data_IF_499103588220
#
_entry.id   IF_499103588220
#
_cell.length_a   1.000
_cell.length_b   1.000
_cell.length_c   1.000
_cell.angle_alpha   90.00
_cell.angle_beta   90.00
_cell.angle_gamma   90.00
#
_symmetry.space_group_name_H-M   'P 1'
#
loop_
_entity.id
_entity.type
_entity.pdbx_description
1 polymer ?
#
# COMPACT_ATOMS: atom_id res chain seq x y z
N UNK A 1 -22.84 -7.73 4.40
CA UNK A 1 -22.06 -8.18 5.99
C UNK A 1 -20.81 -8.13 5.76
N UNK A 2 -20.90 -9.20 4.83
CA UNK A 2 -19.02 -9.37 4.44
C UNK A 2 -18.30 -8.34 3.88
N UNK A 3 -18.78 -7.35 2.95
CA UNK A 3 -17.68 -6.66 2.53
C UNK A 3 -17.56 -5.27 3.88
N UNK A 4 -18.13 -4.86 4.68
CA UNK A 4 -18.10 -4.41 5.91
C UNK A 4 -16.51 -4.86 6.79
N UNK A 5 -17.10 -6.21 6.71
CA UNK A 5 -15.88 -7.15 7.56
C UNK A 5 -15.08 -6.90 6.82
N UNK A 6 -14.68 -7.53 5.97
CA UNK A 6 -13.90 -7.06 4.79
C UNK A 6 -12.86 -5.75 4.75
N UNK A 7 -13.49 -4.68 4.68
CA UNK A 7 -12.94 -3.46 5.21
C UNK A 7 -12.06 -2.90 5.95
N UNK A 8 -13.42 -3.28 7.60
CA UNK A 8 -12.73 -3.41 8.74
C UNK A 8 -11.40 -4.02 8.71
N UNK A 9 -11.43 -5.41 8.48
CA UNK A 9 -10.19 -6.34 8.57
C UNK A 9 -9.14 -5.62 7.91
N UNK A 10 -9.05 -5.34 6.46
CA UNK A 10 -8.29 -4.50 5.80
C UNK A 10 -7.29 -3.76 5.82
N UNK A 11 -8.25 -2.54 7.08
CA UNK A 11 -7.84 -1.40 7.28
C UNK A 11 -6.74 -1.59 8.51
N UNK A 12 -7.12 -2.55 9.69
CA UNK A 12 -7.02 -2.36 10.92
C UNK A 12 -5.88 -3.39 11.27
N UNK A 13 -6.69 -5.11 10.78
CA UNK A 13 -5.99 -6.11 11.41
C UNK A 13 -4.68 -6.63 10.59
N UNK A 14 -5.31 -6.50 8.67
CA UNK A 14 -4.50 -7.25 7.48
C UNK A 14 -3.96 -5.51 7.12
N UNK A 15 -3.62 -4.56 8.10
CA UNK A 15 -2.59 -3.99 7.45
C UNK A 15 -1.20 -3.82 6.53
N UNK A 16 -0.91 -3.35 6.03
CA UNK A 16 -0.07 -4.04 4.58
C UNK A 16 1.21 -3.21 6.09
N UNK A 17 1.55 -2.40 6.56
CA UNK A 17 2.41 -1.79 7.46
C UNK A 17 3.07 -2.74 8.79
N UNK A 18 1.64 -2.42 9.26
CA UNK A 18 1.91 -2.94 11.05
C UNK A 18 2.01 -4.86 10.56
N UNK A 19 1.36 -5.25 10.21
CA UNK A 19 0.87 -7.02 10.12
C UNK A 19 2.07 -7.24 8.97
N UNK A 20 3.04 -7.14 8.19
CA UNK A 20 3.43 -7.34 7.04
C UNK A 20 4.54 -6.46 6.60
N UNK A 21 4.39 -5.62 7.37
CA UNK A 21 5.79 -4.76 7.37
C UNK A 21 6.19 -4.00 5.29
N UNK A 22 5.15 -4.35 4.89
CA UNK A 22 5.35 -4.34 3.29
C UNK A 22 5.17 -2.43 2.91
N UNK A 23 6.35 -2.10 2.38
CA UNK A 23 5.63 -0.36 1.88
C UNK A 23 6.69 0.33 2.69
N UNK A 24 7.84 0.00 3.47
CA UNK A 24 8.19 0.22 4.55
C UNK A 24 9.46 1.55 3.58
N UNK A 25 9.76 0.82 2.81
CA UNK A 25 10.71 1.95 2.12
C UNK A 25 9.84 3.39 2.10
N UNK A 26 8.89 3.27 1.01
CA UNK A 26 8.23 4.84 1.07
C UNK A 26 7.96 5.71 2.34
N UNK A 27 7.19 4.51 2.82
CA UNK A 27 7.03 4.96 4.57
C UNK A 27 8.06 5.50 5.03
N UNK A 28 9.24 5.20 5.47
CA UNK A 28 10.31 6.06 5.79
C UNK A 28 10.29 7.28 5.25
N UNK A 29 10.70 7.05 4.02
CA UNK A 29 11.34 8.06 3.44
C UNK A 29 10.51 9.94 3.19
N UNK A 30 9.11 9.14 3.01
CA UNK A 30 8.27 10.91 3.34
C UNK A 30 7.46 10.71 4.64
N UNK A 31 7.34 9.87 4.62
CA UNK A 31 6.79 10.82 6.69
C UNK A 31 7.51 11.40 7.71
N UNK A 32 8.47 12.58 6.91
CA UNK A 32 9.23 13.45 7.31
C UNK A 32 8.33 14.84 7.08
N UNK A 33 7.06 14.73 6.27
CA UNK A 33 5.94 16.05 6.45
C UNK A 33 4.27 15.60 5.99
N UNK A 34 3.72 16.01 7.18
CA UNK A 34 2.78 15.36 6.87
C UNK A 34 1.75 15.71 5.33
N UNK A 35 1.98 16.71 5.10
CA UNK A 35 1.72 17.17 3.63
C UNK A 35 1.86 16.68 2.88
N UNK A 36 3.19 16.14 2.27
CA UNK A 36 3.87 14.79 1.50
C UNK A 36 3.65 13.54 1.98
N UNK A 37 3.40 13.06 2.98
CA UNK A 37 2.95 12.09 3.66
C UNK A 37 1.32 11.35 2.96
N UNK A 38 0.65 12.88 3.21
CA UNK A 38 -0.93 12.41 3.01
C UNK A 38 -0.97 12.79 1.26
N UNK A 39 -0.42 13.51 0.68
CA UNK A 39 0.01 13.33 -1.06
C UNK A 39 0.18 12.06 -1.55
N UNK A 40 1.13 11.70 -1.00
CA UNK A 40 1.52 9.90 -1.23
C UNK A 40 0.54 8.84 -0.89
N UNK A 41 -0.01 9.34 0.39
CA UNK A 41 -0.72 8.30 0.85
C UNK A 41 -2.25 8.32 -0.48
N UNK A 42 -2.92 9.22 -0.39
CA UNK A 42 -3.78 9.62 -1.62
C UNK A 42 -3.47 8.98 -2.85
N UNK A 43 -2.23 9.55 -3.54
CA UNK A 43 -2.05 8.58 -4.76
C UNK A 43 -1.58 6.95 -4.70
N UNK A 44 -1.57 6.47 -3.38
CA UNK A 44 -1.10 5.05 -3.20
C UNK A 44 -2.82 4.14 -3.06
N UNK A 45 -3.93 4.80 -2.53
CA UNK A 45 -5.14 4.43 -2.63
C UNK A 45 -5.39 4.65 -4.01
N UNK A 46 -5.13 5.54 -4.66
CA UNK A 46 -5.51 5.46 -6.00
C UNK A 46 -5.44 4.75 -6.87
N UNK A 47 -4.34 4.56 -6.68
CA UNK A 47 -3.21 3.46 -7.78
C UNK A 47 -3.83 1.56 -7.32
N UNK A 48 -3.93 1.71 -5.89
CA UNK A 48 -4.26 0.58 -5.31
C UNK A 48 -6.05 0.12 -6.11
N UNK A 49 -6.75 0.74 -6.05
CA UNK A 49 -7.74 1.04 -6.14
C UNK A 49 -8.34 0.56 -7.44
N UNK A 50 -7.63 1.20 -8.80
CA UNK A 50 -7.09 0.98 -9.84
C UNK A 50 -6.45 -0.97 -10.31
N UNK A 51 -5.05 -1.08 -9.74
CA UNK A 51 -4.13 -2.10 -9.91
C UNK A 51 -5.12 -3.50 -9.58
N UNK A 52 -5.38 -3.38 -8.21
CA UNK A 52 -6.30 -4.76 -7.60
C UNK A 52 -7.57 -4.98 -8.33
N UNK A 53 -7.92 -4.35 -8.66
CA UNK A 53 -9.42 -4.72 -9.95
C UNK A 53 -8.55 -5.32 -10.91
N UNK A 54 -7.67 -4.73 -11.68
CA UNK A 54 -7.54 -4.95 -12.81
C UNK A 54 -6.75 -6.80 -13.02
N UNK A 55 -5.22 -6.64 -11.89
CA UNK A 55 -4.64 -7.52 -11.21
C UNK A 55 -5.69 -8.72 -11.36
N UNK A 56 -7.11 -8.70 -10.56
CA UNK A 56 -7.95 -10.06 -10.31
C UNK A 56 -8.50 -10.54 -11.68
N UNK A 57 -8.35 -9.35 -12.52
CA UNK A 57 -9.61 -9.99 -14.02
C UNK A 57 -8.00 -10.53 -14.84
N UNK A 58 -6.59 -10.23 -14.45
CA UNK A 58 -6.11 -10.58 -14.87
C UNK A 58 -5.63 -12.21 -14.80
N UNK A 59 -5.87 -12.11 -13.28
CA UNK A 59 -5.67 -13.43 -12.30
C UNK A 59 -6.85 -13.95 -12.93
N UNK A 60 -7.65 -14.38 -12.91
CA UNK A 60 -9.02 -15.05 -13.63
C UNK A 60 -9.19 -15.29 -15.12
N UNK A 61 -8.96 -14.38 -15.57
CA UNK A 61 -8.80 -14.38 -17.47
C UNK A 61 -7.58 -14.96 -18.13
N UNK A 62 -6.61 -14.80 -17.76
CA UNK A 62 -5.30 -14.68 -18.12
C UNK A 62 -4.39 -16.32 -17.38
N UNK A 63 -4.40 -16.23 -15.76
CA UNK A 63 -3.42 -16.50 -15.59
C UNK A 63 -3.76 -18.05 -14.71
N UNK A 64 -5.42 -18.19 -15.13
CA UNK A 64 -6.36 -18.89 -14.01
C UNK A 64 -5.53 -20.35 -15.29
N UNK A 65 -5.62 -21.60 -14.17
CA UNK A 65 -4.96 -23.00 -15.36
C UNK A 65 -5.97 -22.86 -16.53
N UNK A 66 -5.44 -23.82 -17.62
CA UNK A 66 -6.43 -23.68 -18.81
C UNK A 66 -6.98 -22.38 -19.35
N UNK A 67 -6.81 -21.16 -19.38
CA UNK A 67 -7.14 -20.08 -19.87
C UNK A 67 -6.78 -19.46 -20.87
N UNK A 68 -5.46 -20.00 -21.53
CA UNK A 68 -4.67 -19.05 -22.60
C UNK A 68 -4.45 -20.30 -23.37
N UNK A 69 -3.30 -21.58 -22.59
CA UNK A 69 -3.03 -22.66 -23.51
C UNK A 69 -3.40 -23.91 -22.58
N UNK A 70 -3.82 -24.81 -23.30
CA UNK A 70 -3.94 -26.21 -22.41
C UNK A 70 -3.01 -26.75 -21.51
N UNK A 71 -2.72 -27.12 -20.60
CA UNK A 71 -1.65 -27.86 -20.07
C UNK A 71 -0.35 -27.24 -19.50
N UNK A 72 -0.43 -25.92 -19.70
CA UNK A 72 0.71 -25.09 -18.70
C UNK A 72 -0.14 -24.05 -17.58
N UNK A 73 0.61 -24.49 -17.02
CA UNK A 73 0.62 -23.36 -15.60
C UNK A 73 1.48 -22.17 -15.67
N UNK A 74 0.44 -21.28 -15.80
CA UNK A 74 0.72 -19.59 -15.98
C UNK A 74 1.15 -19.24 -15.26
N UNK A 75 0.41 -19.45 -13.54
CA UNK A 75 0.81 -19.01 -12.27
C UNK A 75 2.39 -18.43 -11.45
N UNK A 76 3.47 -19.13 -12.71
CA UNK A 76 4.87 -18.97 -12.10
C UNK A 76 4.98 -17.22 -12.70
N UNK A 77 4.03 -17.06 -14.15
CA UNK A 77 4.28 -15.37 -14.67
C UNK A 77 3.66 -14.30 -13.45
N UNK A 78 2.33 -14.57 -12.70
CA UNK A 78 1.36 -14.13 -11.99
C UNK A 78 2.35 -12.65 -11.35
N UNK A 79 3.53 -12.99 -10.60
CA UNK A 79 4.57 -12.23 -10.20
C UNK A 79 4.93 -11.46 -11.05
N UNK A 80 5.53 -11.29 -12.38
CA UNK A 80 6.00 -10.36 -13.19
C UNK A 80 4.68 -9.52 -14.03
N UNK A 81 4.10 -10.38 -14.17
CA UNK A 81 2.88 -10.01 -14.77
C UNK A 81 2.05 -8.56 -13.78
N UNK A 82 2.11 -8.80 -12.88
CA UNK A 82 1.17 -7.57 -11.68
C UNK A 82 2.36 -6.39 -11.49
N UNK A 83 3.70 -7.07 -11.25
CA UNK A 83 4.61 -5.65 -11.91
C UNK A 83 4.48 -4.85 -12.92
N UNK A 84 4.86 -5.72 -13.89
CA UNK A 84 4.45 -4.96 -15.26
C UNK A 84 2.91 -4.13 -15.23
N UNK A 85 1.80 -4.34 -14.75
CA UNK A 85 0.88 -3.87 -14.71
C UNK A 85 0.95 -3.06 -13.45
N UNK A 86 1.40 -2.77 -12.42
CA UNK A 86 1.46 -1.97 -11.52
C UNK A 86 2.02 -0.77 -12.01
N UNK A 87 3.62 -1.09 -12.68
CA UNK A 87 4.41 -0.43 -13.71
C UNK A 87 3.86 0.82 -14.58
N UNK A 88 2.86 -0.04 -15.41
CA UNK A 88 2.49 0.51 -16.31
C UNK A 88 1.39 1.81 -16.02
N UNK A 89 0.09 1.54 -14.84
CA UNK A 89 -0.71 2.29 -14.06
C UNK A 89 0.25 3.38 -13.54
N UNK A 90 1.18 3.22 -12.80
CA UNK A 90 1.85 3.65 -12.39
C UNK A 90 2.43 5.03 -12.93
N UNK A 91 2.58 5.09 -14.10
CA UNK A 91 3.42 5.84 -15.29
C UNK A 91 2.52 6.67 -15.71
N UNK A 92 1.25 5.78 -15.94
CA UNK A 92 0.20 6.76 -16.10
C UNK A 92 -0.26 7.75 -14.94
N UNK A 93 -0.26 6.92 -14.00
CA UNK A 93 -0.64 8.15 -12.90
C UNK A 93 0.43 9.09 -12.77
N UNK A 94 1.37 9.11 -12.82
CA UNK A 94 2.94 10.15 -12.81
C UNK A 94 2.76 10.88 -13.96
N UNK A 95 2.30 10.54 -15.38
CA UNK A 95 1.64 11.40 -16.43
C UNK A 95 0.63 12.71 -16.00
N UNK A 96 -0.15 12.20 -15.21
CA UNK A 96 -1.75 12.72 -15.02
C UNK A 96 -1.36 13.36 -13.99
N UNK A 97 -0.70 13.12 -13.10
CA UNK A 97 -0.62 14.15 -12.12
C UNK A 97 0.83 15.37 -12.59
N UNK A 98 1.42 14.79 -13.21
CA UNK A 98 2.70 16.31 -13.84
C UNK A 98 1.72 17.15 -14.78
N UNK A 99 0.87 16.68 -15.21
CA UNK A 99 0.03 17.71 -16.50
C UNK A 99 -1.34 18.48 -15.31
N UNK A 100 -1.71 17.64 -14.58
CA UNK A 100 -2.96 18.34 -13.91
C UNK A 100 -2.90 19.23 -12.48
N UNK A 101 -1.49 18.45 -11.91
CA UNK A 101 -0.92 19.01 -10.31
C UNK A 101 0.03 18.74 -10.50
N UNK A 102 1.00 20.51 -10.95
CA UNK A 102 2.40 20.32 -11.41
C UNK A 102 2.88 20.94 -9.71
N UNK A 103 1.84 21.27 -8.51
CA UNK A 103 2.25 21.62 -7.32
C UNK A 103 2.64 20.37 -6.79
N UNK A 104 1.85 19.58 -6.82
CA UNK A 104 1.64 17.95 -5.91
C UNK A 104 3.10 17.36 -6.62
N UNK A 105 2.94 17.19 -7.86
CA UNK A 105 4.21 16.83 -8.42
C UNK A 105 5.90 17.73 -7.85
N UNK A 106 5.63 18.70 -7.87
CA UNK A 106 7.43 19.01 -7.19
C UNK A 106 7.46 18.66 -6.02
N UNK A 107 6.47 18.69 -5.31
CA UNK A 107 6.40 18.32 -3.57
C UNK A 107 6.40 16.95 -3.76
N UNK A 108 6.03 16.04 -4.58
CA UNK A 108 6.37 14.24 -4.40
C UNK A 108 7.58 14.11 -5.40
N UNK A 109 7.55 15.30 -6.56
CA UNK A 109 8.92 14.63 -7.13
C UNK A 109 9.33 13.11 -7.52
N UNK A 110 10.60 13.36 -6.75
CA UNK A 110 11.78 11.96 -6.56
C UNK A 110 10.46 10.91 -6.24
N UNK A 111 9.28 10.78 -5.53
CA UNK A 111 8.64 9.94 -4.88
C UNK A 111 7.90 9.24 -5.22
N UNK A 112 7.28 10.25 -6.28
CA UNK A 112 6.48 9.33 -7.40
C UNK A 112 6.82 7.73 -7.95
N UNK A 113 8.22 7.64 -8.39
CA UNK A 113 8.19 6.58 -9.14
C UNK A 113 8.46 5.12 -7.68
N UNK A 114 8.74 5.68 -6.75
CA UNK A 114 8.61 4.76 -5.25
C UNK A 114 7.44 4.40 -5.00
N UNK A 115 6.33 5.13 -6.00
CA UNK A 115 5.19 4.54 -5.86
C UNK A 115 4.82 2.73 -6.52
N UNK A 116 5.90 2.93 -7.71
CA UNK A 116 6.03 1.90 -9.36
C UNK A 116 6.08 0.40 -7.82
N UNK A 117 7.62 0.76 -7.27
CA UNK A 117 8.48 -0.37 -6.24
C UNK A 117 7.78 -0.23 -4.87
N UNK A 118 6.75 0.15 -4.69
CA UNK A 118 5.96 0.02 -3.34
C UNK A 118 5.85 -1.57 -3.31
N UNK A 119 6.54 -2.01 -2.21
CA UNK A 119 5.85 -3.52 -1.58
C UNK A 119 4.75 -3.75 -1.22
N UNK A 120 3.83 -2.21 -0.69
CA UNK A 120 2.64 -2.97 0.04
C UNK A 120 1.53 -2.93 -1.39
N UNK A 121 1.67 -2.61 -2.73
CA UNK A 121 0.83 -2.37 -3.92
C UNK A 121 1.12 -3.85 -4.15
N UNK A 122 2.55 -3.88 -4.82
CA UNK A 122 2.80 -5.98 -4.89
C UNK A 122 2.00 -6.54 -3.89
N UNK A 123 2.06 -6.55 -2.84
CA UNK A 123 1.70 -7.54 -1.82
C UNK A 123 0.12 -7.44 -1.87
N UNK A 124 -0.69 -5.95 -1.77
CA UNK A 124 -1.97 -6.30 -1.62
C UNK A 124 -2.37 -7.04 -3.54
N UNK A 125 -1.45 -7.36 -4.17
CA UNK A 125 -1.93 -7.60 -5.60
C UNK A 125 -1.60 -9.26 -5.27
N UNK A 126 -0.64 -9.98 -4.71
CA UNK A 126 -0.26 -10.86 -4.11
C UNK A 126 -1.59 -12.05 -3.12
N UNK A 127 -1.83 -11.01 -2.05
CA UNK A 127 -2.48 -11.19 -0.77
C UNK A 127 -3.98 -11.62 -1.55
N UNK A 128 -4.17 -10.66 -2.85
CA UNK A 128 -5.85 -11.02 -3.28
C UNK A 128 -5.67 -11.99 -4.04
N UNK A 129 -4.51 -12.72 -4.60
CA UNK A 129 -4.13 -13.83 -5.07
C UNK A 129 -4.51 -15.02 -4.32
N UNK A 130 -4.00 -15.09 -3.12
CA UNK A 130 -4.01 -15.90 -2.11
C UNK A 130 -5.60 -15.80 -1.55
N UNK A 131 -5.90 -15.03 -1.43
CA UNK A 131 -7.83 -14.77 -1.09
C UNK A 131 -8.42 -15.42 -1.48
N UNK A 132 -8.51 -15.62 -2.56
CA UNK A 132 -9.51 -16.25 -3.79
C UNK A 132 -10.88 -15.54 -3.76
N UNK A 133 -10.89 -14.68 -3.69
CA UNK A 133 -12.21 -13.28 -3.96
C UNK A 133 -12.98 -14.35 -5.48
N UNK A 134 -14.14 -14.40 -4.99
CA UNK A 134 -15.58 -14.47 -5.89
C UNK A 134 -15.96 -13.40 -7.12
N UNK A 135 -15.50 -11.99 -6.01
CA UNK A 135 -16.09 -11.27 -6.97
C UNK A 135 -15.08 -9.83 -6.91
N UNK A 136 -15.06 -9.00 -8.23
CA UNK A 136 -14.37 -7.98 -8.46
C UNK A 136 -14.84 -6.96 -7.25
N UNK A 137 -16.06 -7.14 -6.48
CA UNK A 137 -16.56 -6.15 -5.68
C UNK A 137 -15.65 -6.09 -4.49
N UNK A 138 -15.11 -7.68 -4.35
CA UNK A 138 -14.24 -7.87 -2.96
C UNK A 138 -12.92 -6.98 -3.17
N UNK A 139 -12.14 -7.43 -3.91
CA UNK A 139 -11.08 -6.70 -4.69
C UNK A 139 -11.09 -5.31 -4.69
N UNK A 140 -11.85 -4.94 -5.04
CA UNK A 140 -12.16 -3.50 -4.61
C UNK A 140 -11.94 -2.55 -3.40
N UNK A 141 -12.88 -3.21 -2.56
CA UNK A 141 -13.22 -3.08 -0.95
C UNK A 141 -12.07 -3.19 -0.82
N UNK A 142 -11.31 -4.57 -1.03
CA UNK A 142 -10.06 -4.87 0.10
C UNK A 142 -8.98 -3.76 -0.46
N UNK A 143 -8.93 -3.50 -1.69
CA UNK A 143 -7.96 -2.07 -2.19
C UNK A 143 -7.83 -1.08 -1.55
N UNK A 144 -9.25 -0.78 -1.50
CA UNK A 144 -9.62 0.53 -0.30
C UNK A 144 -9.37 0.87 0.88
N UNK A 145 -9.75 -0.24 1.57
CA UNK A 145 -9.24 -0.70 3.27
C UNK A 145 -8.03 -0.68 3.32
N UNK A 146 -7.15 -1.71 2.35
CA UNK A 146 -5.73 -1.87 2.57
C UNK A 146 -4.85 -0.02 2.46
N UNK A 147 -5.50 0.63 0.90
CA UNK A 147 -4.97 1.69 0.70
C UNK A 147 -5.57 2.70 2.11
N UNK A 148 -5.96 2.67 2.49
CA UNK A 148 -6.59 3.58 3.76
C UNK A 148 -6.04 3.21 5.11
N UNK A 149 -5.75 1.86 5.22
CA UNK A 149 -4.48 1.87 6.22
C UNK A 149 -3.09 1.92 6.21
N UNK A 150 -2.85 1.54 4.95
CA UNK A 150 -1.69 2.27 4.59
C UNK A 150 -1.62 4.06 4.97
N UNK A 151 -2.33 4.33 4.63
CA UNK A 151 -2.39 6.13 4.17
C UNK A 151 -2.56 6.91 6.03
N UNK A 152 -3.35 5.84 6.53
CA UNK A 152 -3.61 6.09 8.23
C UNK A 152 -2.01 6.07 9.13
N UNK A 153 -1.67 5.11 8.49
CA UNK A 153 0.14 4.53 9.22
C UNK A 153 0.67 5.72 8.63
N UNK A 154 0.75 6.08 7.46
CA UNK A 154 1.75 7.30 6.97
C UNK A 154 1.52 8.62 7.55
N UNK A 155 0.02 8.91 7.46
CA UNK A 155 0.32 10.51 8.33
C UNK A 155 0.28 10.39 9.65
N UNK A 156 -0.10 9.07 10.18
CA UNK A 156 -0.12 9.02 11.92
C UNK A 156 1.78 9.10 12.38
N UNK A 157 2.61 8.43 11.45
CA UNK A 157 3.90 8.73 11.76
C UNK A 157 4.20 9.73 10.99
N UNK A 158 3.83 10.61 10.04
CA UNK A 158 4.50 11.50 9.85
C UNK A 158 4.26 13.01 10.73
N UNK A 159 3.26 12.87 11.37
CA UNK A 159 2.57 13.90 12.55
C UNK A 159 3.42 13.50 14.00
N UNK A 160 3.51 12.20 14.20
CA UNK A 160 4.18 11.82 15.49
C UNK A 160 5.59 12.70 15.09
N UNK A 161 6.14 12.42 14.35
CA UNK A 161 7.64 12.79 13.67
C UNK A 161 7.66 14.25 13.50
N UNK A 162 6.86 14.87 13.05
CA UNK A 162 6.41 16.33 13.46
C UNK A 162 6.83 17.15 14.75
N UNK A 163 5.98 16.07 15.55
CA UNK A 163 6.20 16.31 16.77
C UNK A 163 7.54 15.90 17.61
N UNK A 164 7.88 14.90 17.21
CA UNK A 164 9.70 14.48 17.61
C UNK A 164 10.45 15.55 18.13
N UNK A 165 10.40 16.31 16.70
CA UNK A 165 11.31 17.27 15.65
C UNK A 165 11.54 18.41 17.03
N UNK A 166 10.80 18.57 17.67
CA UNK A 166 10.79 19.76 19.01
C UNK A 166 11.54 18.86 19.98
N UNK A 167 11.05 18.27 20.37
CA UNK A 167 11.70 17.23 21.44
C UNK A 167 13.02 16.96 21.75
N UNK A 168 13.82 16.85 22.89
CA UNK A 168 15.46 16.41 23.07
C UNK A 168 15.47 14.93 22.82
N UNK A 169 15.95 14.93 21.70
CA UNK A 169 15.81 13.72 21.76
C UNK A 169 17.56 13.20 21.98
N UNK A 170 17.89 12.10 22.35
CA UNK A 170 19.39 11.86 22.44
C UNK A 170 20.55 11.60 21.15
N UNK A 171 21.27 12.04 21.44
CA UNK A 171 22.12 11.82 19.83
C UNK A 171 22.33 10.57 19.09
N UNK A 172 22.75 9.62 20.03
CA UNK A 172 22.69 8.30 18.98
C UNK A 172 21.29 7.82 19.12
N UNK A 173 19.67 8.54 19.22
CA UNK A 173 18.93 7.79 18.57
C UNK A 173 18.23 8.59 17.50
N UNK A 174 18.37 10.05 16.92
CA UNK A 174 18.55 10.69 16.59
C UNK A 174 18.58 10.48 15.22
N UNK A 175 17.35 10.88 14.50
CA UNK A 175 16.79 10.43 12.99
C UNK A 175 16.06 9.16 12.43
N UNK A 176 16.96 7.75 12.14
CA UNK A 176 16.16 7.18 11.32
C UNK A 176 16.01 5.77 13.39
N UNK A 177 16.53 6.00 14.25
CA UNK A 177 16.12 5.13 15.46
C UNK A 177 15.18 5.05 15.83
N UNK A 178 14.89 6.49 16.24
CA UNK A 178 14.08 7.17 17.15
C UNK A 178 12.23 6.72 16.14
N UNK A 179 13.12 6.84 14.78
CA UNK A 179 11.37 6.88 13.98
C UNK A 179 11.13 5.01 13.78
N UNK A 180 12.38 3.90 13.82
CA UNK A 180 11.82 2.71 14.10
C UNK A 180 11.48 2.08 15.41
N UNK A 181 11.80 2.87 16.73
CA UNK A 181 11.13 2.62 17.61
C UNK A 181 9.85 3.08 17.85
N UNK A 182 9.29 4.20 17.13
CA UNK A 182 8.04 4.85 16.83
C UNK A 182 7.09 3.78 16.38
N UNK A 183 7.42 3.37 14.86
CA UNK A 183 6.43 2.55 14.44
C UNK A 183 7.00 0.99 15.07
N UNK A 184 7.61 0.74 15.84
CA UNK A 184 7.28 -0.61 16.42
C UNK A 184 6.29 -0.70 17.93
N UNK A 185 6.29 0.37 18.03
CA UNK A 185 5.09 0.57 19.27
C UNK A 185 3.94 1.24 18.59
N UNK A 186 3.56 2.02 17.34
CA UNK A 186 2.49 2.18 16.70
C UNK A 186 2.15 0.27 16.33
N UNK A 187 2.89 -0.29 15.98
CA UNK A 187 2.74 -2.10 15.55
C UNK A 187 1.90 -2.66 16.58
N UNK A 188 3.31 -2.68 18.10
CA UNK A 188 2.00 -2.91 18.95
C UNK A 188 1.04 -3.02 19.38
N UNK A 189 0.83 -1.51 18.93
CA UNK A 189 -1.11 -0.90 19.07
C UNK A 189 -1.53 -1.18 18.10
N UNK A 190 -1.28 -1.54 17.07
CA UNK A 190 -2.52 -2.35 16.37
C UNK A 190 -2.41 -3.67 16.18
N UNK A 191 -1.40 -4.33 16.87
CA UNK A 191 -1.86 -6.02 17.06
C UNK A 191 -2.92 -5.96 17.88
N UNK A 192 -3.12 -5.14 18.78
CA UNK A 192 -4.12 -5.07 20.15
C UNK A 192 -5.70 -5.85 19.33
N UNK A 193 -5.55 -4.93 17.61
CA UNK A 193 -7.06 -5.35 17.10
C UNK A 193 -6.96 -6.19 16.54
N UNK A 194 -6.14 -7.35 16.46
CA UNK A 194 -5.89 -8.84 16.04
C UNK A 194 -6.73 -10.21 16.47
N UNK A 195 -7.27 -9.21 18.11
CA UNK A 195 -7.83 -9.95 19.08
C UNK A 195 -9.10 -10.11 18.62
N UNK A 196 -9.43 -9.36 17.65
CA UNK A 196 -11.17 -9.00 17.22
C UNK A 196 -10.99 -9.83 16.47
N UNK A 197 -12.33 -10.67 16.72
CA UNK A 197 -12.39 -11.55 15.79
C UNK A 197 -13.77 -10.82 15.19
N UNK A 198 -14.02 -10.02 13.92
CA UNK A 198 -14.95 -9.14 13.01
C UNK A 198 -15.41 -10.58 12.03
#
# INVERSE_FOLDING_TARGET
MEYLSLFIKSIFVDNMIFAYFLGMCSYLAVSKNVKTASGLGLAVIFVLLVTLPINYLLNKYVLAPDALIKGVDLSFLSFILFIAVIAAIVQIVEMVVEKFLPQLYSSLGIFLPLIAVNCAILGGSLFMQNKDFVNVGESAVYALGSGLGWFLAIVTLAAIREKMSYSKVPAPLKGIGITFITVGLMAMAFMTFMGISL
#
